data_IF_344284546139
#
_entry.id   IF_344284546139
#
_cell.length_a   1.000
_cell.length_b   1.000
_cell.length_c   1.000
_cell.angle_alpha   90.00
_cell.angle_beta   90.00
_cell.angle_gamma   90.00
#
_symmetry.space_group_name_H-M   'P 1'
#
loop_
_entity.id
_entity.type
_entity.pdbx_description
1 polymer ?
#
# COMPACT_ATOMS: atom_id res chain seq x y z
N UNK A 1 15.78 -5.05 -23.57
CA UNK A 1 14.59 -6.16 -23.89
C UNK A 1 13.46 -6.19 -24.81
N UNK A 2 13.12 -6.99 -25.54
CA UNK A 2 11.83 -6.65 -26.22
C UNK A 2 10.69 -6.70 -24.71
N UNK A 3 9.30 -6.60 -25.17
CA UNK A 3 8.64 -6.17 -24.13
C UNK A 3 7.67 -7.68 -23.87
N UNK A 4 7.58 -8.18 -24.85
CA UNK A 4 7.38 -9.60 -24.78
C UNK A 4 7.97 -10.97 -23.72
N UNK A 5 9.23 -10.88 -24.22
CA UNK A 5 10.27 -10.99 -23.34
C UNK A 5 10.36 -10.51 -22.09
N UNK A 6 10.41 -9.57 -21.73
CA UNK A 6 10.37 -8.86 -20.53
C UNK A 6 9.65 -9.81 -19.62
N UNK A 7 8.19 -9.32 -19.97
CA UNK A 7 6.72 -9.99 -19.65
C UNK A 7 6.83 -11.42 -19.29
N UNK A 8 7.75 -12.48 -20.11
CA UNK A 8 7.73 -13.50 -19.84
C UNK A 8 9.18 -13.91 -18.85
N UNK A 9 9.71 -13.09 -18.96
CA UNK A 9 10.84 -13.11 -17.39
C UNK A 9 10.35 -12.92 -16.21
N UNK A 10 9.51 -12.07 -16.61
CA UNK A 10 8.73 -11.08 -15.14
C UNK A 10 8.14 -12.39 -14.32
N UNK A 11 7.13 -12.98 -15.28
CA UNK A 11 6.12 -14.52 -14.90
C UNK A 11 7.48 -15.55 -14.30
N UNK A 12 8.26 -15.46 -14.64
CA UNK A 12 9.15 -16.60 -13.83
C UNK A 12 10.35 -16.29 -13.01
N UNK A 13 10.39 -15.18 -12.99
CA UNK A 13 11.72 -14.42 -11.53
C UNK A 13 11.03 -14.65 -10.47
N UNK A 14 11.73 -14.52 -9.74
CA UNK A 14 12.17 -14.54 -8.30
C UNK A 14 11.29 -12.78 -7.75
N UNK A 15 11.40 -11.86 -8.28
CA UNK A 15 11.34 -10.91 -8.06
C UNK A 15 12.77 -9.97 -7.77
N UNK A 16 12.24 -8.66 -7.43
CA UNK A 16 13.48 -7.88 -6.91
C UNK A 16 14.60 -7.20 -8.01
N UNK A 17 13.85 -6.54 -8.90
CA UNK A 17 14.29 -6.14 -10.25
C UNK A 17 13.26 -4.48 -10.18
N UNK A 18 14.04 -3.77 -10.86
CA UNK A 18 13.25 -2.15 -11.30
C UNK A 18 12.95 -2.90 -12.61
N UNK A 19 11.50 -2.69 -13.09
CA UNK A 19 10.87 -2.92 -14.62
C UNK A 19 10.66 -1.40 -14.99
N UNK A 20 11.49 -0.98 -15.60
CA UNK A 20 11.28 -0.07 -16.37
C UNK A 20 10.42 0.53 -17.39
N UNK A 21 9.12 0.45 -17.22
CA UNK A 21 8.08 0.47 -18.12
C UNK A 21 7.70 1.86 -18.87
N UNK A 22 7.56 2.43 -20.24
CA UNK A 22 6.99 3.21 -20.73
C UNK A 22 5.64 3.40 -19.95
N UNK A 23 5.05 5.09 -20.11
CA UNK A 23 3.84 5.06 -19.48
C UNK A 23 2.50 4.47 -19.51
N UNK A 24 2.10 3.97 -20.85
CA UNK A 24 1.19 2.92 -20.67
C UNK A 24 1.62 1.51 -20.46
N UNK A 25 2.36 1.10 -20.72
CA UNK A 25 2.62 -0.25 -20.32
C UNK A 25 3.14 -0.28 -19.03
N UNK A 26 3.86 0.75 -18.38
CA UNK A 26 3.58 0.54 -16.93
C UNK A 26 2.09 0.60 -15.89
N UNK A 27 1.76 1.67 -16.53
CA UNK A 27 0.11 1.81 -16.19
C UNK A 27 -0.50 0.11 -16.11
N UNK A 28 -0.70 -0.49 -17.17
CA UNK A 28 -1.38 -1.75 -17.41
C UNK A 28 -0.66 -2.96 -16.74
N UNK A 29 1.08 -2.80 -16.55
CA UNK A 29 1.69 -3.76 -15.72
C UNK A 29 1.77 -3.66 -14.31
N UNK A 30 1.82 -2.26 -14.15
CA UNK A 30 1.71 -1.73 -12.94
C UNK A 30 0.10 -2.47 -11.56
N UNK A 31 -1.12 -2.39 -12.67
CA UNK A 31 -1.86 -3.02 -11.91
C UNK A 31 -2.08 -4.69 -12.39
N UNK A 32 -1.57 -5.49 -13.14
CA UNK A 32 -1.22 -6.70 -13.24
C UNK A 32 -0.45 -7.16 -11.95
N UNK A 33 0.60 -6.78 -11.85
CA UNK A 33 1.76 -7.48 -10.99
C UNK A 33 1.18 -6.81 -9.47
N UNK A 34 0.70 -5.39 -9.47
CA UNK A 34 -0.13 -5.45 -7.74
C UNK A 34 -1.23 -6.42 -7.60
N UNK A 35 -2.28 -6.96 -8.38
CA UNK A 35 -3.41 -7.65 -8.59
C UNK A 35 -2.24 -9.61 -8.29
N UNK A 36 -1.17 -9.57 -9.12
CA UNK A 36 -0.56 -10.85 -9.17
C UNK A 36 0.32 -10.54 -7.18
N UNK A 37 0.80 -10.20 -6.14
CA UNK A 37 1.17 -9.87 -5.46
C UNK A 37 -0.03 -9.97 -4.17
N UNK A 38 -1.04 -9.66 -4.97
CA UNK A 38 -2.94 -9.96 -4.05
C UNK A 38 -3.66 -9.04 -3.87
N UNK A 39 -3.50 -7.43 -3.46
CA UNK A 39 -4.45 -6.29 -3.54
C UNK A 39 -4.04 -5.40 -4.25
N UNK A 40 -4.33 -4.39 -4.98
CA UNK A 40 -4.06 -3.02 -5.34
C UNK A 40 -4.26 -2.38 -4.38
N UNK A 41 -5.40 -2.62 -2.90
CA UNK A 41 -4.46 -1.62 -1.42
C UNK A 41 -3.10 -1.85 -0.81
N UNK A 42 -2.04 -2.56 -1.78
CA UNK A 42 -0.84 -3.27 -1.45
C UNK A 42 0.05 -2.37 -1.72
N UNK A 43 -0.19 -1.66 -3.19
CA UNK A 43 0.72 -1.39 -4.05
C UNK A 43 0.96 0.57 -3.39
N UNK A 44 2.30 0.81 -2.91
CA UNK A 44 2.53 1.88 -3.01
C UNK A 44 3.11 2.49 -4.60
N UNK A 45 2.68 4.02 -4.60
CA UNK A 45 3.22 5.17 -5.95
C UNK A 45 3.91 5.70 -5.69
N UNK A 46 5.00 6.39 -6.24
CA UNK A 46 5.91 7.13 -5.90
C UNK A 46 6.01 7.64 -7.27
N UNK A 47 5.76 9.06 -7.55
CA UNK A 47 6.48 9.94 -8.57
C UNK A 47 7.88 10.48 -7.66
N UNK A 48 9.24 10.37 -8.62
CA UNK A 48 10.33 10.45 -8.64
C UNK A 48 10.83 12.12 -9.60
N UNK A 49 10.81 13.17 -9.93
CA UNK A 49 11.22 14.31 -10.19
C UNK A 49 12.79 13.74 -10.90
N UNK A 50 13.57 14.06 -11.82
CA UNK A 50 14.75 14.68 -12.33
C UNK A 50 15.57 15.54 -11.34
N UNK A 51 14.78 16.24 -10.71
CA UNK A 51 15.29 17.15 -10.08
C UNK A 51 14.95 16.83 -8.27
N UNK A 52 14.79 15.97 -8.08
CA UNK A 52 14.72 14.95 -6.92
C UNK A 52 13.88 15.30 -6.17
N UNK A 53 12.71 15.91 -6.79
CA UNK A 53 11.25 16.32 -5.99
C UNK A 53 10.60 14.60 -5.54
N UNK A 54 9.74 14.43 -4.91
CA UNK A 54 8.92 13.35 -4.31
C UNK A 54 7.55 13.64 -4.44
N UNK A 55 6.78 12.86 -4.89
CA UNK A 55 5.37 13.00 -4.83
C UNK A 55 4.63 11.11 -4.45
N UNK A 56 4.34 11.20 -3.37
CA UNK A 56 3.89 10.16 -2.69
C UNK A 56 1.51 9.67 -3.02
N UNK A 57 1.64 9.23 -3.23
CA UNK A 57 -0.20 8.12 -3.20
C UNK A 57 -0.22 7.12 -3.46
N UNK A 58 -1.67 6.88 -3.01
CA UNK A 58 -2.23 5.82 -3.51
C UNK A 58 -2.44 5.13 -4.88
N UNK A 59 -1.77 4.00 -4.79
CA UNK A 59 -2.06 3.42 -6.68
C UNK A 59 -3.74 3.12 -6.73
N UNK A 60 -4.68 3.06 -6.17
CA UNK A 60 -5.53 3.04 -6.05
C UNK A 60 -6.88 4.70 -6.19
N UNK A 61 -7.84 4.01 -7.59
CA UNK A 61 -8.96 4.97 -7.79
C UNK A 61 -9.62 5.27 -6.41
N UNK A 62 -10.66 6.03 -6.48
CA UNK A 62 -11.50 6.86 -5.59
C UNK A 62 -12.13 5.49 -4.51
N UNK A 63 -12.35 4.47 -5.20
CA UNK A 63 -13.90 3.15 -4.08
C UNK A 63 -14.79 3.77 -4.40
N UNK A 64 -15.32 4.15 -5.53
CA UNK A 64 -16.53 5.05 -5.68
C UNK A 64 -17.59 4.35 -5.32
N UNK A 65 -17.74 3.14 -5.33
CA UNK A 65 -18.48 1.82 -4.59
C UNK A 65 -18.64 1.63 -4.06
N UNK A 66 -17.44 1.98 -2.65
CA UNK A 66 -17.61 2.18 -1.55
C UNK A 66 -17.89 3.41 -0.59
N UNK A 67 -17.87 4.63 -1.59
CA UNK A 67 -18.44 5.81 -0.83
C UNK A 67 -19.63 6.20 -1.34
N UNK A 68 -20.42 5.15 -2.37
CA UNK A 68 -22.05 5.28 -1.99
C UNK A 68 -22.64 4.32 -1.20
N UNK A 69 -22.27 3.24 -0.68
CA UNK A 69 -22.76 2.63 0.19
C UNK A 69 -22.64 3.55 1.94
N UNK A 70 -21.26 3.88 2.02
CA UNK A 70 -20.61 4.86 2.90
C UNK A 70 -21.41 6.06 2.71
N UNK A 71 -22.26 7.00 1.89
CA UNK A 71 -23.39 7.80 1.51
C UNK A 71 -25.25 7.64 2.33
N UNK A 72 -24.91 6.18 2.41
CA UNK A 72 -26.42 4.79 2.31
C UNK A 72 -25.96 4.45 3.95
N UNK A 73 -25.03 5.16 4.89
CA UNK A 73 -24.60 5.16 6.30
C UNK A 73 -24.43 3.78 6.42
N UNK A 74 -24.23 3.07 5.86
CA UNK A 74 -23.13 1.77 5.74
C UNK A 74 -21.95 1.84 5.69
N UNK A 75 -21.73 0.91 6.71
CA UNK A 75 -20.09 0.24 7.22
C UNK A 75 -19.17 -0.25 6.12
N UNK A 76 -18.22 0.41 5.64
CA UNK A 76 -17.25 -0.16 4.97
C UNK A 76 -16.08 -0.69 5.18
N UNK A 77 -15.78 -1.82 4.42
CA UNK A 77 -14.25 -2.47 4.47
C UNK A 77 -13.25 -1.94 3.59
N UNK A 78 -12.91 -0.64 3.16
CA UNK A 78 -12.20 -0.46 2.47
C UNK A 78 -10.85 -0.62 2.94
N UNK A 79 -9.50 -0.53 2.17
CA UNK A 79 -8.76 -1.22 2.67
C UNK A 79 -7.52 0.17 2.55
N UNK A 80 -7.05 0.69 3.68
CA UNK A 80 -6.62 1.94 3.99
C UNK A 80 -4.81 2.00 3.52
N UNK A 81 -4.08 0.87 3.53
CA UNK A 81 -2.95 0.42 2.96
C UNK A 81 -1.80 1.34 2.62
N UNK A 82 -2.61 1.45 1.19
CA UNK A 82 -1.76 2.05 -0.02
C UNK A 82 -1.96 3.62 0.94
N UNK A 83 -2.85 4.06 1.17
CA UNK A 83 -2.78 5.55 1.65
C UNK A 83 -2.03 5.91 2.88
N UNK A 84 -2.65 5.45 3.87
CA UNK A 84 -1.15 5.31 5.00
C UNK A 84 0.26 5.12 4.85
N UNK A 85 0.83 4.34 3.65
CA UNK A 85 1.97 4.45 2.86
C UNK A 85 2.24 5.83 1.90
N UNK A 86 1.41 6.16 1.60
CA UNK A 86 1.46 7.49 0.59
C UNK A 86 1.94 8.59 2.06
N UNK A 87 1.61 8.39 3.50
CA UNK A 87 1.43 9.19 3.94
C UNK A 87 2.72 8.81 4.82
N UNK A 88 3.21 8.00 4.69
CA UNK A 88 4.53 7.80 5.85
C UNK A 88 5.66 7.96 4.53
N UNK A 89 5.79 7.41 3.75
CA UNK A 89 6.48 7.43 2.78
C UNK A 89 6.80 9.08 2.54
N UNK A 90 5.91 10.02 2.57
CA UNK A 90 5.75 11.28 2.38
C UNK A 90 6.61 12.02 3.85
N UNK A 91 6.19 11.21 4.71
CA UNK A 91 7.11 12.09 6.13
C UNK A 91 8.51 11.22 6.23
N UNK A 92 8.75 10.38 6.01
CA UNK A 92 9.90 9.35 5.65
C UNK A 92 11.03 10.62 5.09
N UNK A 93 10.58 10.60 3.69
CA UNK A 93 10.86 11.44 2.75
C UNK A 93 11.69 12.54 3.24
N UNK A 94 10.79 13.90 3.60
CA UNK A 94 10.56 14.74 4.42
C UNK A 94 11.89 14.71 5.67
N UNK A 95 11.46 13.79 6.38
CA UNK A 95 12.51 13.94 7.82
C UNK A 95 14.05 13.32 7.34
N UNK A 96 13.98 12.67 6.03
CA UNK A 96 15.52 12.49 5.13
C UNK A 96 15.89 14.03 5.08
N UNK A 97 15.62 14.68 4.20
CA UNK A 97 15.68 16.05 3.45
C UNK A 97 16.23 16.86 4.81
N UNK A 98 15.33 17.15 5.59
CA UNK A 98 15.42 18.16 7.12
C UNK A 98 16.19 17.20 7.60
N UNK A 99 17.06 16.10 8.12
CA UNK A 99 17.78 15.60 9.30
C UNK A 99 17.26 14.91 10.13
N UNK A 100 15.97 14.76 10.28
CA UNK A 100 14.80 15.00 11.08
C UNK A 100 14.53 13.07 11.72
N UNK A 101 15.57 12.59 11.95
CA UNK A 101 15.61 11.08 12.23
C UNK A 101 14.33 10.41 13.20
N UNK A 102 13.67 11.52 13.74
CA UNK A 102 12.61 11.27 14.91
C UNK A 102 11.21 11.03 13.47
N UNK A 103 11.23 11.76 12.44
CA UNK A 103 9.67 11.71 12.36
C UNK A 103 10.19 10.58 10.84
N UNK A 104 11.63 10.19 10.59
CA UNK A 104 11.26 8.90 9.93
C UNK A 104 11.12 7.87 10.41
N UNK A 105 11.77 7.26 11.86
CA UNK A 105 11.14 6.34 12.64
C UNK A 105 10.06 6.30 13.22
N UNK A 106 9.25 7.65 13.42
CA UNK A 106 8.22 7.13 13.32
C UNK A 106 7.16 6.82 11.88
N UNK A 107 7.54 7.24 11.22
CA UNK A 107 7.20 6.82 9.78
C UNK A 107 6.82 5.29 9.39
N UNK A 108 8.48 4.55 10.15
CA UNK A 108 8.57 3.21 9.89
C UNK A 108 7.68 2.74 11.12
N UNK A 109 8.06 2.76 12.35
CA UNK A 109 6.95 2.58 13.06
C UNK A 109 5.19 2.73 13.07
N UNK A 110 4.56 3.44 12.11
CA UNK A 110 3.15 3.45 12.03
C UNK A 110 3.11 2.19 10.65
N UNK A 111 4.27 2.21 9.56
CA UNK A 111 4.15 0.89 8.13
C UNK A 111 4.57 -0.53 9.14
N UNK A 112 5.11 -0.78 10.14
CA UNK A 112 5.57 -1.77 11.37
C UNK A 112 3.74 -2.13 11.75
N UNK A 113 3.64 -1.08 12.80
CA UNK A 113 2.16 -1.04 12.97
C UNK A 113 1.27 -1.76 11.84
N UNK A 114 0.95 -1.48 10.95
CA UNK A 114 0.04 -1.78 9.63
C UNK A 114 0.39 -3.22 9.38
N UNK A 115 1.90 -3.55 8.89
CA UNK A 115 1.89 -4.92 8.51
C UNK A 115 1.81 -5.78 10.11
N UNK A 116 2.19 -5.17 11.15
CA UNK A 116 1.97 -6.86 12.72
C UNK A 116 0.35 -6.49 12.59
N UNK A 117 -0.59 -5.54 12.12
CA UNK A 117 -1.85 -5.69 12.13
C UNK A 117 -2.31 -6.78 11.22
N UNK A 118 -1.73 -6.73 10.35
CA UNK A 118 -2.12 -7.78 8.83
C UNK A 118 -1.79 -9.13 9.32
N UNK A 119 -0.48 -9.53 9.96
CA UNK A 119 0.29 -10.35 10.58
C UNK A 119 -0.68 -11.18 11.69
N UNK A 120 -1.00 -10.25 12.58
CA UNK A 120 -2.00 -10.54 13.61
C UNK A 120 -3.46 -11.40 13.32
N UNK A 121 -3.49 -11.30 12.23
CA UNK A 121 -4.59 -11.61 11.23
C UNK A 121 -6.01 -10.85 11.43
N UNK A 122 -5.87 -9.73 11.32
CA UNK A 122 -6.70 -8.66 11.63
C UNK A 122 -6.59 -7.64 10.28
N UNK A 123 -7.16 -7.88 8.93
CA UNK A 123 -7.63 -7.24 8.26
C UNK A 123 -8.44 -6.57 7.75
N UNK A 124 -8.26 -6.41 6.88
CA UNK A 124 -10.06 -5.47 5.51
C UNK A 124 -10.36 -6.88 4.52
N UNK A 125 -11.53 -6.65 4.19
CA UNK A 125 -12.49 -7.79 3.68
C UNK A 125 -11.49 -7.99 2.44
N UNK A 126 -11.37 -7.44 1.42
CA UNK A 126 -10.19 -7.46 0.32
C UNK A 126 -9.05 -8.70 0.87
N UNK A 127 -8.06 -8.23 1.57
CA UNK A 127 -7.02 -9.15 2.49
C UNK A 127 -7.68 -10.37 2.80
N UNK A 128 -8.85 -10.79 3.32
CA UNK A 128 -8.82 -11.65 4.29
C UNK A 128 -9.65 -12.69 3.15
N UNK A 129 -10.00 -12.27 1.84
CA UNK A 129 -10.08 -13.46 0.59
C UNK A 129 -8.82 -14.33 0.26
N UNK A 130 -7.53 -13.38 0.65
CA UNK A 130 -6.42 -13.62 -0.35
C UNK A 130 -5.55 -14.38 0.93
N UNK A 131 -5.78 -14.46 2.12
CA UNK A 131 -5.11 -14.89 3.70
C UNK A 131 -5.63 -16.44 3.41
N UNK A 132 -4.56 -17.17 3.56
CA UNK A 132 -4.56 -18.57 3.82
C UNK A 132 -4.21 -18.55 5.36
N UNK A 133 -5.75 -19.27 6.32
CA UNK A 133 -5.37 -19.29 7.86
C UNK A 133 -6.81 -18.55 8.20
N UNK A 134 -6.81 -18.59 9.75
CA UNK A 134 -8.07 -17.62 10.48
C UNK A 134 -7.49 -16.29 9.79
N UNK A 135 -8.40 -15.48 9.72
CA UNK A 135 -8.21 -14.29 9.93
C UNK A 135 -9.98 -13.68 10.20
N UNK A 136 -9.78 -12.26 10.95
CA UNK A 136 -11.09 -11.59 11.43
C UNK A 136 -11.36 -10.07 10.33
N UNK A 137 -12.07 -10.08 9.63
CA UNK A 137 -12.61 -9.03 8.87
C UNK A 137 -12.96 -7.81 9.68
N UNK A 138 -11.93 -6.86 9.12
CA UNK A 138 -12.68 -5.82 10.02
C UNK A 138 -13.33 -4.53 8.86
N UNK A 139 -14.08 -3.57 9.37
CA UNK A 139 -14.23 -2.42 8.96
C UNK A 139 -12.89 -1.42 8.27
N UNK A 140 -13.22 -0.54 7.33
CA UNK A 140 -11.85 0.52 7.65
C UNK A 140 -11.59 1.22 8.94
N UNK A 141 -12.59 1.63 9.66
CA UNK A 141 -12.56 2.08 11.16
C UNK A 141 -11.96 1.29 11.94
N UNK A 142 -12.52 -0.30 11.70
CA UNK A 142 -12.08 -1.22 12.89
C UNK A 142 -10.54 -1.40 12.90
N UNK A 143 -10.06 -1.51 11.13
CA UNK A 143 -8.42 -1.17 11.24
C UNK A 143 -8.20 -0.50 11.56
N UNK A 144 -8.15 1.01 10.94
CA UNK A 144 -7.43 2.28 11.76
C UNK A 144 -7.48 1.89 13.54
N UNK A 145 -8.31 1.50 14.24
CA UNK A 145 -8.46 1.31 15.50
C UNK A 145 -6.93 0.45 16.17
N UNK A 146 -7.41 -0.98 15.37
CA UNK A 146 -6.06 -1.94 15.11
C UNK A 146 -4.58 -1.67 14.51
N UNK A 147 -4.33 -0.65 14.07
CA UNK A 147 -3.40 -0.34 13.64
C UNK A 147 -2.99 1.04 14.81
N UNK A 148 -3.86 2.01 15.19
CA UNK A 148 -3.53 2.57 16.09
C UNK A 148 -2.73 2.05 17.42
N UNK A 149 -3.89 0.68 18.03
CA UNK A 149 -3.28 0.26 18.97
C UNK A 149 -2.03 -0.52 18.80
N UNK A 150 -1.34 -0.78 17.65
CA UNK A 150 -0.05 -1.25 17.75
C UNK A 150 0.88 -0.45 17.69
N UNK A 151 0.70 0.87 16.89
CA UNK A 151 1.25 1.79 16.97
C UNK A 151 1.55 2.38 18.79
N UNK A 152 0.69 2.39 19.19
CA UNK A 152 0.55 2.77 20.83
C UNK A 152 1.99 1.84 21.34
N UNK A 153 1.72 0.62 21.40
CA UNK A 153 3.17 -0.79 21.96
C UNK A 153 4.10 -0.18 20.72
N UNK A 154 4.32 0.66 20.03
CA UNK A 154 6.15 0.92 19.25
C UNK A 154 6.46 2.17 19.87
N UNK A 155 5.57 3.43 20.35
CA UNK A 155 6.09 4.47 20.52
C UNK A 155 6.45 4.43 21.74
#
# INVERSE_FOLDING_TARGET
MLIDNAVAQIMRSNGGMVWACKNYDGDVMSDMISSAFGSLAMMTSVLVSPDGKYEYEAAHGTVTKHYYRYLNGEETSTNPMATIFAWTGGLRKRGELDGLAELASFADKLEQACLDTIERGVMTKDLVMLCDGKSESVTATGFFKAVRARLDELL
#
